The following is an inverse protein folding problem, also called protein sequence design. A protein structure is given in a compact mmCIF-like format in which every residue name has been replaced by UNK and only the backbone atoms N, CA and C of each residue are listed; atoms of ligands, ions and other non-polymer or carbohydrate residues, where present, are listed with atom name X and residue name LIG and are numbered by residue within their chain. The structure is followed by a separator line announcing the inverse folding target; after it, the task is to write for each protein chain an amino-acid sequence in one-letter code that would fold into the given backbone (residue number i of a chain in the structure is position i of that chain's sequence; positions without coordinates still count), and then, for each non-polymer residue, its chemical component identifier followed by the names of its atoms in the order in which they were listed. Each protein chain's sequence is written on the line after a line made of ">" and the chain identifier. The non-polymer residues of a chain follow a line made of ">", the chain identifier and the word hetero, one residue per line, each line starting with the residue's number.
data_IF_936765669795
#
_entry.id   IF_936765669795
#
_cell.length_a   1.000
_cell.length_b   1.000
_cell.length_c   1.000
_cell.angle_alpha   90.00
_cell.angle_beta   90.00
_cell.angle_gamma   90.00
#
_symmetry.space_group_name_H-M   'P 1'
#
loop_
_entity.id
_entity.type
_entity.pdbx_description
1 polymer ?
#
# COMPACT_ATOMS: atom_id res chain seq x y z
N UNK A 1 -13.11 -56.22 16.78
CA UNK A 1 -12.82 -55.03 17.80
C UNK A 1 -12.92 -53.76 16.52
N UNK A 2 -13.96 -53.44 16.57
CA UNK A 2 -13.94 -52.36 14.88
C UNK A 2 -14.02 -51.46 16.19
N UNK A 3 -13.03 -50.62 15.63
CA UNK A 3 -12.40 -49.25 15.36
C UNK A 3 -13.56 -48.15 14.86
N UNK A 4 -14.53 -47.49 15.59
CA UNK A 4 -15.38 -46.63 15.05
C UNK A 4 -14.34 -45.42 14.84
N UNK A 5 -14.51 -45.12 13.67
CA UNK A 5 -13.83 -43.64 12.96
C UNK A 5 -14.66 -42.89 13.55
N UNK A 6 -14.41 -41.96 14.32
CA UNK A 6 -14.83 -40.67 14.69
C UNK A 6 -14.48 -39.45 13.61
N UNK A 7 -16.02 -39.57 13.17
CA UNK A 7 -16.03 -38.56 11.72
C UNK A 7 -16.23 -37.42 12.74
N UNK A 8 -15.36 -35.64 12.19
CA UNK A 8 -15.03 -35.02 12.76
C UNK A 8 -16.35 -33.97 12.32
N UNK A 9 -17.30 -33.79 13.49
CA UNK A 9 -18.80 -33.10 13.22
C UNK A 9 -18.23 -31.65 13.39
N UNK A 10 -17.86 -31.22 11.79
CA UNK A 10 -17.63 -29.60 12.14
C UNK A 10 -19.34 -28.76 12.06
N UNK A 11 -19.77 -28.24 12.62
CA UNK A 11 -20.89 -27.72 12.80
C UNK A 11 -20.91 -26.16 11.69
N UNK A 12 -22.41 -26.39 11.19
CA UNK A 12 -22.68 -25.83 9.86
C UNK A 12 -22.64 -24.18 10.04
N UNK A 13 -22.10 -23.62 11.29
CA UNK A 13 -21.88 -22.49 11.48
C UNK A 13 -20.44 -22.13 11.80
N UNK A 14 -19.49 -22.84 11.92
CA UNK A 14 -18.06 -22.99 11.31
C UNK A 14 -17.83 -22.79 9.71
N UNK A 15 -18.42 -24.23 8.94
CA UNK A 15 -17.69 -23.95 7.62
C UNK A 15 -18.57 -22.76 7.02
N UNK A 16 -19.72 -22.15 7.60
CA UNK A 16 -19.69 -20.83 6.93
C UNK A 16 -18.91 -19.29 7.20
N UNK A 17 -18.83 -19.42 8.56
CA UNK A 17 -17.79 -18.23 9.16
C UNK A 17 -16.40 -18.57 8.69
N UNK A 18 -15.95 -19.49 8.37
CA UNK A 18 -14.35 -19.73 7.63
C UNK A 18 -14.35 -19.93 6.16
N UNK A 19 -15.68 -20.33 5.38
CA UNK A 19 -15.37 -19.23 3.93
C UNK A 19 -15.89 -17.91 3.49
N UNK A 20 -16.57 -17.62 4.58
CA UNK A 20 -16.87 -16.27 4.63
C UNK A 20 -15.77 -15.31 4.78
N UNK A 21 -14.59 -15.24 5.80
CA UNK A 21 -13.32 -15.40 6.45
C UNK A 21 -12.58 -15.13 5.18
N UNK A 22 -12.38 -16.70 3.98
CA UNK A 22 -11.47 -17.24 3.58
C UNK A 22 -12.05 -16.35 1.58
N UNK A 23 -13.56 -16.18 1.80
CA UNK A 23 -13.59 -14.99 0.71
C UNK A 23 -13.16 -13.63 0.68
N UNK A 24 -13.46 -13.27 1.72
CA UNK A 24 -13.13 -11.64 2.27
C UNK A 24 -11.42 -11.20 1.58
N UNK A 25 -10.76 -12.33 2.51
CA UNK A 25 -8.96 -12.68 2.06
C UNK A 25 -9.09 -12.03 0.53
N UNK A 26 -9.31 -13.29 -0.36
CA UNK A 26 -9.35 -13.07 -1.82
C UNK A 26 -9.69 -11.77 -2.50
N UNK A 27 -11.13 -11.30 -1.69
CA UNK A 27 -11.76 -9.69 -2.64
C UNK A 27 -10.52 -9.38 -2.57
N UNK A 28 -9.70 -8.69 -0.94
CA UNK A 28 -8.91 -7.84 -0.56
C UNK A 28 -7.22 -8.25 -1.55
N UNK A 29 -7.07 -9.16 -1.52
CA UNK A 29 -5.99 -9.93 -2.34
C UNK A 29 -6.21 -9.13 -3.99
N UNK A 30 -7.46 -9.62 -4.08
CA UNK A 30 -7.53 -9.51 -5.84
C UNK A 30 -7.23 -7.59 -6.04
N UNK A 31 -7.99 -6.85 -5.24
CA UNK A 31 -8.34 -5.80 -5.18
C UNK A 31 -6.81 -4.90 -4.90
N UNK A 32 -5.64 -5.51 -4.12
CA UNK A 32 -4.49 -5.27 -3.43
C UNK A 32 -3.89 -5.37 -4.98
N UNK A 33 -3.81 -6.50 -5.55
CA UNK A 33 -2.95 -7.24 -6.85
C UNK A 33 -3.51 -5.67 -8.14
N UNK A 34 -4.84 -5.40 -8.04
CA UNK A 34 -5.70 -4.51 -9.26
C UNK A 34 -4.71 -2.86 -8.70
N UNK A 35 -5.12 -2.54 -7.39
CA UNK A 35 -4.04 -1.34 -7.51
C UNK A 35 -3.04 -1.30 -7.21
N UNK A 36 -2.13 -2.59 -7.29
CA UNK A 36 -1.08 -2.04 -7.37
C UNK A 36 -0.05 -2.23 -8.82
N UNK A 37 -1.18 -2.98 -9.71
CA UNK A 37 -0.58 -3.02 -10.92
C UNK A 37 -1.34 -1.66 -11.44
N UNK A 38 -2.06 -1.17 -11.21
CA UNK A 38 -2.51 0.53 -11.34
C UNK A 38 -1.70 1.51 -11.51
N UNK A 39 -1.16 1.53 -9.99
CA UNK A 39 0.14 3.03 -9.69
C UNK A 39 1.08 2.28 -10.39
N UNK A 40 1.78 1.24 -10.28
CA UNK A 40 2.77 0.34 -11.40
C UNK A 40 2.76 1.11 -12.67
N UNK A 41 1.41 0.98 -13.38
CA UNK A 41 1.15 1.33 -14.43
C UNK A 41 1.33 3.04 -14.74
N UNK A 42 0.96 3.52 -13.76
CA UNK A 42 0.89 5.37 -13.60
C UNK A 42 2.39 5.29 -13.22
N UNK A 43 3.07 4.55 -12.89
CA UNK A 43 5.08 4.94 -12.62
C UNK A 43 5.34 4.94 -13.87
N UNK A 44 5.08 3.80 -15.07
CA UNK A 44 5.39 3.73 -16.25
C UNK A 44 4.98 4.93 -16.97
N UNK A 45 3.76 5.84 -16.86
CA UNK A 45 3.48 6.88 -17.59
C UNK A 45 4.13 7.89 -17.17
N UNK A 46 4.27 8.25 -15.96
CA UNK A 46 4.83 9.28 -15.23
C UNK A 46 6.26 8.99 -15.70
N UNK A 47 7.05 8.36 -15.97
CA UNK A 47 7.94 7.98 -16.75
C UNK A 47 8.31 8.46 -17.74
N UNK A 48 7.11 8.23 -18.95
CA UNK A 48 7.38 9.10 -20.05
C UNK A 48 7.54 10.67 -20.51
N UNK A 49 6.71 11.11 -19.28
CA UNK A 49 6.91 12.83 -19.13
C UNK A 49 7.94 13.24 -18.42
N UNK A 50 9.09 12.98 -17.96
CA UNK A 50 10.10 13.50 -17.17
C UNK A 50 10.70 14.35 -17.64
N UNK A 51 10.98 14.83 -18.71
CA UNK A 51 11.36 15.60 -19.19
C UNK A 51 10.83 17.08 -19.42
N UNK A 52 9.80 16.68 -18.88
CA UNK A 52 8.62 17.65 -19.24
C UNK A 52 8.36 18.46 -18.33
N UNK A 53 8.57 17.98 -16.65
CA UNK A 53 8.59 18.28 -15.56
C UNK A 53 8.94 19.72 -15.22
N UNK A 54 8.85 20.58 -14.74
CA UNK A 54 9.37 21.64 -13.70
C UNK A 54 10.89 21.14 -12.92
N UNK A 55 10.99 19.79 -12.35
CA UNK A 55 11.77 19.95 -12.07
C UNK A 55 11.70 17.90 -12.38
N UNK A 56 12.56 17.91 -13.13
CA UNK A 56 12.78 16.36 -13.76
C UNK A 56 13.19 15.12 -12.72
N UNK A 57 14.32 15.90 -11.72
CA UNK A 57 14.76 14.98 -10.75
C UNK A 57 13.77 14.64 -9.67
N UNK A 58 13.07 15.17 -9.14
CA UNK A 58 11.70 14.86 -8.90
C UNK A 58 10.60 13.73 -9.65
N UNK A 59 10.60 14.37 -10.84
CA UNK A 59 9.98 13.64 -12.18
C UNK A 59 10.64 12.24 -12.11
N UNK A 60 11.59 11.55 -11.82
CA UNK A 60 12.24 10.59 -12.03
C UNK A 60 12.50 9.56 -10.45
N UNK A 61 12.02 10.31 -9.36
CA UNK A 61 11.70 9.91 -8.19
C UNK A 61 10.32 9.61 -7.88
N UNK A 62 9.41 10.32 -8.47
CA UNK A 62 7.80 9.99 -8.96
C UNK A 62 8.12 8.73 -9.87
N UNK A 63 8.46 8.74 -10.46
CA UNK A 63 8.42 7.04 -11.57
C UNK A 63 9.05 6.38 -10.66
N UNK A 64 10.05 6.22 -9.96
CA UNK A 64 10.44 5.18 -8.98
C UNK A 64 9.69 4.67 -7.88
N UNK A 65 8.90 5.42 -7.20
CA UNK A 65 8.48 5.80 -5.95
C UNK A 65 6.77 4.54 -6.15
N UNK A 66 6.43 5.14 -7.41
CA UNK A 66 4.99 4.74 -8.17
C UNK A 66 5.57 3.34 -8.70
N UNK A 67 6.35 3.03 -8.78
CA UNK A 67 6.82 1.57 -9.34
C UNK A 67 7.05 0.54 -8.17
N UNK A 68 7.76 1.00 -7.12
CA UNK A 68 8.10 0.69 -5.93
C UNK A 68 6.62 0.09 -5.06
N UNK A 69 5.88 1.48 -5.35
CA UNK A 69 4.80 1.58 -4.09
C UNK A 69 3.76 0.55 -4.82
N UNK A 70 3.73 0.47 -5.79
CA UNK A 70 2.87 -0.75 -6.78
C UNK A 70 2.87 -1.96 -6.44
N UNK A 71 4.55 -2.49 -6.65
CA UNK A 71 4.58 -3.11 -6.39
C UNK A 71 4.71 -4.12 -4.70
N UNK A 72 4.71 -2.70 -3.88
CA UNK A 72 4.59 -2.84 -2.58
C UNK A 72 3.39 -3.29 -2.22
N UNK A 73 2.29 -2.67 -3.19
CA UNK A 73 0.92 -3.28 -2.72
C UNK A 73 0.62 -4.47 -3.39
N UNK A 74 0.85 -5.43 -4.87
CA UNK A 74 1.01 -6.11 -5.14
C UNK A 74 1.42 -7.35 -4.20
N UNK A 75 2.35 -7.32 -3.70
CA UNK A 75 3.41 -7.99 -3.19
C UNK A 75 2.61 -8.07 -1.72
N UNK A 76 2.14 -7.29 -1.01
CA UNK A 76 1.01 -7.47 0.37
C UNK A 76 -0.10 -7.86 0.06
N UNK A 77 -0.90 -7.60 -1.24
CA UNK A 77 -2.11 -8.25 -1.74
C UNK A 77 -1.63 -9.89 -1.84
N UNK A 78 -0.70 -10.31 -2.42
CA UNK A 78 -0.39 -11.78 -2.22
C UNK A 78 -0.27 -12.41 -0.72
N UNK A 79 0.35 -11.57 -0.21
CA UNK A 79 0.61 -12.30 1.00
C UNK A 79 -0.48 -11.82 2.20
N UNK A 80 -1.61 -10.99 2.05
CA UNK A 80 -3.09 -11.11 2.62
C UNK A 80 -3.92 -12.80 3.22
N UNK A 81 -3.80 -13.47 2.21
CA UNK A 81 -4.30 -14.67 2.49
C UNK A 81 -3.74 -15.05 3.54
N UNK A 82 -2.16 -14.82 3.74
CA UNK A 82 -1.41 -16.10 4.88
C UNK A 82 -1.49 -15.15 6.24
N UNK A 83 -2.02 -14.02 6.35
CA UNK A 83 -2.27 -12.66 7.54
C UNK A 83 -2.85 -13.83 8.46
N UNK A 84 -2.48 -13.91 9.53
CA UNK A 84 -2.71 -14.09 10.69
C UNK A 84 -3.73 -13.07 11.64
N UNK A 85 -4.66 -12.14 10.96
CA UNK A 85 -5.38 -10.61 11.52
C UNK A 85 -6.42 -11.29 11.89
N UNK A 86 -7.54 -10.40 13.02
CA UNK A 86 -8.93 -10.37 12.73
C UNK A 86 -9.66 -9.11 12.00
N UNK A 87 -10.73 -9.43 11.24
CA UNK A 87 -11.32 -8.74 10.10
C UNK A 87 -11.35 -6.95 9.98
N UNK A 88 -11.36 -6.58 11.47
CA UNK A 88 -11.05 -5.37 11.50
C UNK A 88 -9.94 -5.33 11.05
N UNK A 89 -8.58 -5.63 11.59
CA UNK A 89 -7.24 -5.02 11.14
C UNK A 89 -6.54 -5.32 9.81
N UNK A 90 -7.94 -6.16 9.37
CA UNK A 90 -7.74 -6.29 7.64
C UNK A 90 -8.05 -5.12 6.77
N UNK A 91 -9.27 -4.63 7.52
CA UNK A 91 -9.70 -3.87 6.48
C UNK A 91 -9.20 -2.30 6.82
N UNK A 92 -8.82 -2.17 8.06
CA UNK A 92 -7.70 -1.07 8.10
C UNK A 92 -6.29 -1.13 7.44
N UNK A 93 -5.84 -2.05 7.90
CA UNK A 93 -4.22 -2.15 6.34
C UNK A 93 -4.17 -1.89 5.34
N UNK A 94 -5.57 -3.03 4.52
CA UNK A 94 -6.12 -2.42 3.66
C UNK A 94 -5.97 -1.16 3.04
N UNK A 95 -6.74 -0.08 3.90
CA UNK A 95 -6.82 1.06 3.63
C UNK A 95 -5.97 2.26 3.87
N UNK A 96 -5.65 1.32 4.36
CA UNK A 96 -4.11 2.51 5.02
C UNK A 96 -2.61 1.90 3.94
N UNK A 97 -2.72 0.69 3.42
CA UNK A 97 -1.99 0.86 1.76
C UNK A 97 -2.21 1.40 0.85
N UNK A 98 -3.66 1.19 0.52
CA UNK A 98 -4.12 2.12 -0.87
C UNK A 98 -4.08 3.94 -0.52
N UNK A 99 -4.35 4.11 0.54
CA UNK A 99 -4.48 5.58 0.41
C UNK A 99 -3.22 6.21 0.95
N UNK A 100 -1.74 5.43 1.76
CA UNK A 100 -0.56 5.42 1.15
C UNK A 100 0.14 5.78 -0.22
N UNK A 101 -0.68 4.73 -0.39
CA UNK A 101 0.04 4.86 -2.79
C UNK A 101 -0.24 5.51 -3.26
N UNK A 102 -1.85 6.18 -3.03
CA UNK A 102 -2.02 6.92 -3.92
C UNK A 102 -1.95 8.66 -3.00
N UNK A 103 -1.86 9.00 -2.15
CA UNK A 103 -1.42 9.97 -1.82
C UNK A 103 -0.30 10.36 -1.68
N UNK A 104 0.65 9.48 -1.36
CA UNK A 104 2.28 9.03 -1.65
C UNK A 104 2.63 10.04 -3.24
N UNK A 105 2.34 9.17 -4.24
CA UNK A 105 2.53 9.02 -5.31
C UNK A 105 2.06 10.90 -6.23
N UNK A 106 0.76 10.70 -5.59
CA UNK A 106 0.21 11.90 -6.18
C UNK A 106 0.85 13.53 -6.00
N UNK A 107 1.11 13.47 -4.15
CA UNK A 107 2.25 14.34 -3.74
C UNK A 107 3.37 14.94 -4.27
N UNK A 108 3.59 13.26 -4.43
CA UNK A 108 5.59 13.59 -5.01
C UNK A 108 5.41 13.92 -6.90
N UNK A 109 4.13 13.54 -7.21
CA UNK A 109 4.18 14.10 -8.46
C UNK A 109 3.65 15.39 -8.73
N UNK A 110 3.03 15.88 -7.88
CA UNK A 110 2.37 17.22 -8.22
C UNK A 110 4.13 17.88 -7.63
N UNK A 111 5.23 17.62 -7.02
CA UNK A 111 5.99 18.19 -6.54
C UNK A 111 6.51 18.53 -8.18
N UNK A 112 6.62 17.44 -8.79
CA UNK A 112 7.35 17.25 -9.80
C UNK A 112 7.19 17.99 -10.84
N UNK A 113 5.53 18.27 -10.91
CA UNK A 113 5.11 18.64 -11.84
C UNK A 113 5.61 20.56 -11.25
N UNK A 114 4.88 20.85 -10.07
CA UNK A 114 4.82 22.52 -9.87
C UNK A 114 6.12 22.30 -9.46
N UNK A 115 7.61 22.03 -9.45
CA UNK A 115 8.31 21.97 -8.89
C UNK A 115 8.34 22.55 -7.39
N UNK A 116 7.69 21.94 -6.37
CA UNK A 116 7.79 21.75 -4.84
C UNK A 116 9.05 21.75 -4.70
N UNK A 117 9.41 22.22 -3.47
CA UNK A 117 10.53 21.93 -2.96
C UNK A 117 11.00 21.94 -1.25
N UNK A 118 9.60 22.52 -0.39
CA UNK A 118 9.79 22.27 0.98
C UNK A 118 10.33 20.92 1.52
N UNK A 119 9.39 20.11 1.38
CA UNK A 119 9.45 18.86 1.71
C UNK A 119 10.60 17.96 0.83
N UNK A 120 10.68 18.16 -0.58
CA UNK A 120 11.41 17.49 -1.24
C UNK A 120 12.79 17.97 -1.34
N UNK A 121 13.83 18.19 -0.41
CA UNK A 121 14.78 18.62 -0.33
C UNK A 121 16.02 18.55 -1.17
N UNK A 122 16.07 16.89 -1.44
CA UNK A 122 16.51 16.61 -2.31
C UNK A 122 16.44 16.41 -3.75
N UNK A 123 15.54 16.32 -4.19
CA UNK A 123 15.12 16.29 -5.70
C UNK A 123 15.01 17.93 -6.52
N UNK A 124 14.66 19.19 -5.17
CA UNK A 124 14.62 20.15 -5.82
C UNK A 124 15.56 21.41 -4.97
N UNK A 125 16.92 20.50 -5.49
CA UNK A 125 17.82 21.85 -4.60
C UNK A 125 18.23 22.69 -5.81
N UNK A 126 18.13 23.46 -5.91
CA UNK A 126 18.54 25.13 -7.01
C UNK A 126 17.03 25.28 -7.13
N UNK A 127 15.62 24.58 -6.78
CA UNK A 127 14.52 25.42 -7.09
C UNK A 127 14.19 26.44 -6.53
N UNK A 128 13.61 27.73 -6.65
CA UNK A 128 12.71 29.05 -5.65
C UNK A 128 11.75 27.74 -5.44
N UNK A 129 11.37 28.52 -3.99
CA UNK A 129 10.05 28.03 -3.52
C UNK A 129 8.81 28.05 -4.31
N UNK A 130 7.45 27.21 -4.03
CA UNK A 130 6.89 27.04 -5.11
C UNK A 130 5.88 28.28 -4.16
N UNK A 131 4.02 27.96 -4.42
CA UNK A 131 3.16 28.76 -3.62
C UNK A 131 3.02 27.73 -1.83
N UNK A 132 3.13 28.73 -1.42
CA UNK A 132 3.26 28.04 0.04
C UNK A 132 2.05 26.89 0.16
N UNK A 133 0.44 27.35 -0.29
CA UNK A 133 -0.63 26.53 0.13
C UNK A 133 -0.14 25.41 -0.60
N UNK A 134 0.52 24.99 -1.41
CA UNK A 134 0.62 24.00 -2.31
C UNK A 134 1.77 22.91 -1.78
N UNK A 135 2.65 23.93 -1.35
CA UNK A 135 3.67 23.64 -0.17
C UNK A 135 3.86 22.58 1.06
N UNK A 136 2.53 22.83 1.50
CA UNK A 136 2.13 22.43 2.91
C UNK A 136 1.15 21.21 2.65
N UNK A 137 0.10 21.22 1.67
CA UNK A 137 -0.60 20.58 1.59
C UNK A 137 0.46 19.10 1.00
N UNK A 138 1.71 18.80 0.07
CA UNK A 138 2.32 17.94 -0.08
C UNK A 138 2.97 17.85 1.03
N UNK A 139 3.44 18.63 1.76
CA UNK A 139 4.18 18.51 3.41
C UNK A 139 3.54 17.68 4.18
N UNK A 140 2.32 18.13 4.21
CA UNK A 140 1.56 17.29 5.31
C UNK A 140 0.94 16.20 5.08
N UNK A 141 0.28 15.56 3.55
CA UNK A 141 0.03 14.65 3.48
C UNK A 141 1.44 13.76 3.62
N UNK A 142 2.38 14.27 2.99
CA UNK A 142 4.05 13.02 2.52
C UNK A 142 4.24 12.72 4.13
N UNK A 143 3.95 13.67 5.30
CA UNK A 143 4.30 13.50 6.62
C UNK A 143 2.76 12.51 6.87
N UNK A 144 2.01 12.38 6.88
CA UNK A 144 0.71 11.16 7.18
C UNK A 144 0.84 10.08 6.76
N UNK A 145 1.23 10.04 4.93
CA UNK A 145 1.14 8.38 4.75
C UNK A 145 2.76 8.41 4.89
N UNK A 146 3.99 8.81 5.80
CA UNK A 146 5.03 8.03 6.07
C UNK A 146 4.38 6.81 7.43
N UNK A 147 3.29 8.01 8.06
CA UNK A 147 3.03 6.81 9.08
C UNK A 147 1.73 5.96 8.61
N UNK A 148 1.05 5.85 7.76
CA UNK A 148 -0.09 5.00 7.42
C UNK A 148 0.95 3.88 7.01
N UNK A 149 1.52 4.05 6.49
CA UNK A 149 2.87 3.00 5.99
C UNK A 149 3.36 2.60 6.85
N UNK A 150 4.14 3.07 8.05
CA UNK A 150 5.00 2.38 9.07
C UNK A 150 3.79 1.58 9.95
N UNK A 151 2.09 2.04 10.08
CA UNK A 151 1.59 0.94 10.20
C UNK A 151 0.96 -0.02 10.20
N UNK A 152 0.97 0.52 8.96
CA UNK A 152 0.47 -0.99 7.82
C UNK A 152 1.67 -2.04 8.11
N UNK A 153 2.91 -1.82 7.72
CA UNK A 153 4.12 -2.41 7.93
C UNK A 153 3.81 -3.28 9.32
N UNK A 154 3.44 -2.43 10.17
CA UNK A 154 3.68 -3.12 12.13
C UNK A 154 2.35 -4.18 11.77
N UNK A 155 1.02 -3.74 11.11
CA UNK A 155 0.21 -4.89 11.09
C UNK A 155 -0.04 -6.56 10.36
N UNK A 156 0.77 -6.00 9.06
CA UNK A 156 1.57 -6.84 8.10
C UNK A 156 2.62 -7.97 9.26
N UNK A 157 3.55 -7.63 9.80
CA UNK A 157 4.54 -8.15 10.77
C UNK A 157 3.93 -8.88 11.55
N UNK A 158 3.18 -8.09 12.36
CA UNK A 158 1.82 -8.92 13.18
C UNK A 158 1.33 -10.33 13.37
N UNK A 159 0.72 -9.73 11.69
CA UNK A 159 -0.03 -10.87 11.05
C UNK A 159 0.86 -11.97 10.38
N UNK A 160 2.23 -12.34 10.63
CA UNK A 160 2.76 -12.99 9.73
C UNK A 160 3.66 -13.58 10.88
N UNK A 161 3.10 -12.98 12.26
CA UNK A 161 4.06 -13.88 13.57
C UNK A 161 4.29 -15.44 13.54
N UNK A 162 5.30 -16.05 13.36
CA UNK A 162 5.90 -17.33 13.43
C UNK A 162 4.64 -17.65 14.46
N UNK A 163 3.81 -18.83 14.26
CA UNK A 163 3.19 -19.85 15.43
C UNK A 163 4.38 -20.53 15.81
N UNK A 164 4.56 -19.92 17.00
CA UNK A 164 5.35 -21.10 17.98
C UNK A 164 4.97 -22.55 18.29
N UNK A 165 5.19 -23.59 17.65
CA UNK A 165 4.77 -24.68 18.02
C UNK A 165 5.57 -25.15 19.26
N UNK A 166 4.90 -24.99 20.39
CA UNK A 166 5.06 -25.70 21.64
C UNK A 166 4.33 -27.04 21.57
#
# INVERSE_FOLDING_TARGET
>A
MSTVERTPHTSPIQLSSSVLSKSQSEIYRRNLLWHGFFVTTLGFIIGIFIPLYANPRAGLATHTLAIAQGMFLSVTGLTFPYLKIPHWMGIITFWLLVISAYVGVSGEFLGAVFGLTKILVITAQGLPLGPLWMENIVEISTKAITVFILLACGFILFGLRPVTSD
#
